data_IF_843437624057
#
_entry.id   IF_843437624057
#
_cell.length_a   1.000
_cell.length_b   1.000
_cell.length_c   1.000
_cell.angle_alpha   90.00
_cell.angle_beta   90.00
_cell.angle_gamma   90.00
#
_symmetry.space_group_name_H-M   'P 1'
#
loop_
_entity.id
_entity.type
_entity.pdbx_description
1 polymer ?
#
# COMPACT_ATOMS: atom_id res chain seq x y z
N UNK A 1 0.94 10.78 13.62
CA UNK A 1 0.41 9.61 12.22
C UNK A 1 -0.11 10.55 11.15
N UNK A 2 -0.88 9.47 10.13
CA UNK A 2 -1.27 9.93 8.92
C UNK A 2 -3.16 10.18 9.37
N UNK A 3 -3.01 11.77 8.86
CA UNK A 3 -4.22 12.12 8.86
C UNK A 3 -4.91 12.56 7.08
N UNK A 4 -5.62 12.88 6.76
CA UNK A 4 -5.93 13.02 5.44
C UNK A 4 -7.39 14.13 5.82
N UNK A 5 -7.40 15.20 5.59
CA UNK A 5 -8.72 15.90 5.76
C UNK A 5 -9.33 16.57 3.91
N UNK A 6 -10.44 16.03 4.18
CA UNK A 6 -11.03 16.48 2.82
C UNK A 6 -10.18 16.41 1.10
N UNK A 7 -9.58 15.09 1.26
CA UNK A 7 -8.45 15.02 0.04
C UNK A 7 -9.42 14.71 -1.25
N UNK A 8 -8.81 15.57 -2.17
CA UNK A 8 -9.63 15.17 -3.89
C UNK A 8 -8.13 15.33 -4.26
N UNK A 9 -8.45 14.33 -5.15
CA UNK A 9 -7.33 14.82 -6.58
C UNK A 9 -7.93 14.36 -8.04
N UNK A 10 -7.93 14.68 -8.81
CA UNK A 10 -8.43 14.94 -10.28
C UNK A 10 -7.19 15.11 -11.10
N UNK A 11 -7.42 14.09 -11.99
CA UNK A 11 -7.27 14.45 -13.38
C UNK A 11 -7.88 14.65 -14.88
N UNK A 12 -7.64 15.99 -15.23
CA UNK A 12 -8.40 16.49 -16.10
C UNK A 12 -10.51 16.98 -15.41
N UNK A 13 -11.15 16.42 -15.92
CA UNK A 13 -12.45 16.81 -15.19
C UNK A 13 -13.05 15.36 -13.85
N UNK A 14 -11.95 14.12 -14.73
CA UNK A 14 -12.50 12.80 -13.37
C UNK A 14 -11.80 12.92 -11.80
N UNK A 15 -12.36 12.99 -11.02
CA UNK A 15 -12.11 12.84 -9.66
C UNK A 15 -11.22 11.44 -9.65
N UNK A 16 -9.99 10.93 -9.06
CA UNK A 16 -9.61 9.86 -8.98
C UNK A 16 -9.46 9.74 -7.44
N UNK A 17 -9.57 10.35 -6.68
CA UNK A 17 -9.85 10.38 -5.02
C UNK A 17 -10.68 11.57 -4.97
N UNK A 18 -12.21 11.96 -4.33
CA UNK A 18 -12.37 12.47 -4.13
C UNK A 18 -13.43 12.77 -2.41
N UNK A 19 -13.03 13.85 -2.20
CA UNK A 19 -13.36 14.27 -0.37
C UNK A 19 -12.95 13.35 0.51
N UNK A 20 -12.30 12.50 0.10
CA UNK A 20 -11.23 11.48 1.67
C UNK A 20 -10.72 12.15 2.79
N UNK A 21 -11.76 11.86 3.60
CA UNK A 21 -10.92 12.00 4.89
C UNK A 21 -10.80 10.73 5.94
N UNK A 22 -9.81 10.59 6.78
CA UNK A 22 -9.26 9.56 7.43
C UNK A 22 -8.23 9.91 8.02
N UNK A 23 -8.09 8.72 9.46
CA UNK A 23 -7.18 8.79 10.43
C UNK A 23 -6.70 7.57 10.27
N UNK A 24 -4.97 7.43 10.39
CA UNK A 24 -4.35 5.85 10.82
C UNK A 24 -3.41 6.31 12.18
N UNK A 25 -3.69 5.25 13.31
CA UNK A 25 -3.56 5.01 14.35
C UNK A 25 -2.10 4.42 14.25
N UNK A 26 -1.28 4.87 15.01
CA UNK A 26 -0.06 4.05 14.95
C UNK A 26 0.09 2.64 15.18
N UNK A 27 0.94 1.92 14.82
CA UNK A 27 1.52 0.83 15.16
C UNK A 27 0.34 -0.16 14.48
N UNK A 28 -0.70 -0.11 14.01
CA UNK A 28 -1.46 -1.02 13.29
C UNK A 28 -1.63 -1.18 11.35
N UNK A 29 -1.60 -2.74 11.02
CA UNK A 29 -1.74 -2.94 9.84
C UNK A 29 -3.32 -2.58 9.36
N UNK A 30 -3.03 -1.29 8.33
CA UNK A 30 -4.34 -1.70 7.67
C UNK A 30 -4.31 -2.54 5.77
N UNK A 31 -5.52 -2.54 5.54
CA UNK A 31 -5.91 -2.93 4.54
C UNK A 31 -6.77 -2.11 3.81
N UNK A 32 -5.71 -1.10 2.81
CA UNK A 32 -6.88 -0.47 1.55
C UNK A 32 -7.18 -1.40 0.10
N UNK A 33 -9.03 -1.52 0.53
CA UNK A 33 -9.43 -2.22 -0.35
C UNK A 33 -10.71 -1.55 -1.37
N UNK A 34 -10.69 -2.00 -2.72
CA UNK A 34 -11.48 -1.91 -3.68
C UNK A 34 -10.83 -2.39 -5.30
N UNK A 35 -11.84 -2.22 -5.67
CA UNK A 35 -11.79 -2.80 -7.20
C UNK A 35 -10.34 -2.14 -8.02
N UNK A 36 -10.21 -2.18 -9.20
CA UNK A 36 -9.19 -1.74 -10.11
C UNK A 36 -9.98 -0.06 -10.65
N UNK A 37 -9.10 0.86 -10.36
CA UNK A 37 -9.59 2.20 -10.17
C UNK A 37 -10.27 2.93 -9.38
N UNK A 38 -10.24 2.04 -7.93
CA UNK A 38 -11.22 2.84 -7.04
C UNK A 38 -10.53 4.31 -6.26
N UNK A 39 -8.88 4.02 -6.98
CA UNK A 39 -8.23 5.29 -6.31
C UNK A 39 -6.92 5.02 -5.26
N UNK A 40 -7.24 3.61 -4.59
CA UNK A 40 -6.39 3.05 -4.25
C UNK A 40 -4.61 3.82 -3.89
N UNK A 41 -3.58 3.55 -5.47
CA UNK A 41 -2.71 3.77 -6.08
C UNK A 41 -2.67 5.40 -5.84
N UNK A 42 -3.44 5.78 -6.22
CA UNK A 42 -3.70 7.37 -6.22
C UNK A 42 -3.57 8.17 -4.84
N UNK A 43 -4.42 7.47 -3.83
CA UNK A 43 -4.47 7.76 -2.49
C UNK A 43 -2.67 7.70 -1.86
N UNK A 44 -2.23 6.27 -1.84
CA UNK A 44 -1.25 6.15 -1.65
C UNK A 44 0.18 7.49 -2.31
N UNK A 45 -0.08 7.09 -3.29
CA UNK A 45 1.00 8.15 -4.25
C UNK A 45 0.71 9.30 -3.42
N UNK A 46 -0.07 10.36 -3.21
CA UNK A 46 -0.32 11.99 -2.80
C UNK A 46 0.20 11.52 -1.10
N UNK A 47 0.13 10.29 -0.19
CA UNK A 47 0.44 9.97 1.17
C UNK A 47 2.16 9.75 0.95
N UNK A 48 2.83 9.12 -0.30
CA UNK A 48 3.84 9.40 -0.35
C UNK A 48 4.81 10.50 -0.81
N UNK A 49 4.02 11.61 -1.41
CA UNK A 49 4.15 13.08 -1.75
C UNK A 49 4.57 12.74 -3.45
N UNK A 50 4.39 11.95 -3.93
CA UNK A 50 4.53 12.08 -5.32
C UNK A 50 4.34 12.80 -6.39
N UNK A 51 2.73 13.04 -5.68
CA UNK A 51 1.43 13.68 -6.18
C UNK A 51 1.20 14.53 -5.28
N UNK A 52 0.41 15.47 -5.98
CA UNK A 52 -0.12 16.71 -4.84
C UNK A 52 -2.09 16.20 -4.92
N UNK A 53 -2.45 16.41 -3.62
CA UNK A 53 -3.68 16.51 -4.10
C UNK A 53 -4.37 17.88 -4.61
N UNK A 54 -5.55 18.09 -5.22
CA UNK A 54 -6.26 19.11 -5.96
C UNK A 54 -6.57 19.91 -4.75
N UNK A 55 -7.09 19.07 -3.66
CA UNK A 55 -8.02 19.99 -2.80
C UNK A 55 -7.95 19.86 -1.54
N UNK A 56 -7.56 19.95 -0.48
CA UNK A 56 -7.52 18.81 1.18
C UNK A 56 -6.32 18.91 1.72
N UNK A 57 -5.98 18.23 2.60
CA UNK A 57 -5.29 18.33 2.96
C UNK A 57 -4.36 16.79 4.14
N UNK A 58 -2.92 16.98 3.59
CA UNK A 58 -2.37 15.28 4.23
C UNK A 58 -1.47 16.06 5.11
N UNK A 59 -1.46 15.71 6.00
CA UNK A 59 -0.36 15.16 7.65
C UNK A 59 0.18 13.76 8.22
N UNK A 60 1.27 13.84 8.64
CA UNK A 60 2.15 12.81 8.93
C UNK A 60 2.71 13.34 10.19
N UNK A 61 2.57 13.19 11.20
CA UNK A 61 2.84 13.14 12.67
C UNK A 61 2.54 14.50 12.97
N UNK A 62 1.65 15.14 12.39
CA UNK A 62 1.10 16.55 12.59
C UNK A 62 1.30 17.76 11.34
N UNK A 63 2.53 16.90 10.52
CA UNK A 63 3.49 17.94 9.71
C UNK A 63 2.90 17.40 8.56
N UNK A 64 2.61 18.86 7.87
CA UNK A 64 2.52 18.60 6.10
C UNK A 64 3.32 17.77 5.33
N UNK A 65 3.16 17.00 4.40
CA UNK A 65 3.64 15.95 3.14
C UNK A 65 4.86 17.13 3.19
N UNK A 66 6.17 16.64 3.08
CA UNK A 66 7.32 17.49 3.09
C UNK A 66 8.67 16.39 3.19
N UNK A 67 9.95 17.24 2.52
CA UNK A 67 11.41 16.45 2.88
C UNK A 67 11.17 15.46 4.13
N UNK A 68 10.56 16.24 5.23
CA UNK A 68 11.14 15.68 6.70
C UNK A 68 9.92 14.17 6.96
N UNK A 69 8.86 14.57 5.88
CA UNK A 69 7.70 13.40 6.27
C UNK A 69 8.12 12.14 5.26
N UNK A 70 8.41 12.58 4.38
CA UNK A 70 8.69 11.69 3.49
C UNK A 70 9.90 10.53 3.79
N UNK A 71 11.02 11.07 4.77
CA UNK A 71 11.90 10.69 5.07
C UNK A 71 11.15 9.08 6.20
N UNK A 72 10.09 9.39 6.93
CA UNK A 72 9.42 8.66 7.89
C UNK A 72 8.55 7.65 7.07
N UNK A 73 8.30 7.64 5.70
CA UNK A 73 7.36 7.20 4.71
C UNK A 73 7.69 6.23 4.01
N UNK A 74 7.86 4.73 4.05
CA UNK A 74 8.33 3.97 2.48
C UNK A 74 7.33 3.35 2.08
N UNK A 75 7.66 3.31 0.67
CA UNK A 75 6.52 3.17 -0.48
C UNK A 75 7.46 2.34 -1.67
N UNK A 76 6.34 1.21 -1.55
CA UNK A 76 6.58 -0.34 -2.58
C UNK A 76 5.29 0.18 -3.78
N UNK A 77 5.61 1.06 -5.00
CA UNK A 77 4.95 0.94 -6.00
C UNK A 77 4.78 -0.47 -6.52
N UNK A 78 3.30 -0.53 -6.60
CA UNK A 78 2.73 -1.65 -8.28
C UNK A 78 3.91 -2.40 -9.07
N UNK A 79 4.27 -1.05 -9.88
CA UNK A 79 5.47 -1.35 -11.18
C UNK A 79 6.98 -1.07 -10.49
N UNK A 80 8.02 -1.41 -11.53
CA UNK A 80 9.02 -1.43 -11.05
C UNK A 80 9.64 0.15 -11.65
N UNK A 81 10.31 0.37 -11.30
CA UNK A 81 11.04 1.87 -11.15
C UNK A 81 12.97 2.03 -11.31
N UNK A 82 12.82 0.72 -11.33
CA UNK A 82 14.85 0.24 -11.42
C UNK A 82 15.18 0.67 -13.09
N UNK A 83 16.46 0.83 -13.34
CA UNK A 83 16.90 1.03 -14.31
C UNK A 83 17.39 -0.50 -15.16
N UNK A 84 16.59 -1.02 -16.06
CA UNK A 84 17.25 -2.26 -16.49
C UNK A 84 18.48 -2.54 -16.15
N UNK A 85 19.68 -2.42 -16.28
CA UNK A 85 20.83 -2.32 -16.69
C UNK A 85 21.40 -3.04 -14.72
N UNK A 86 20.30 -2.15 -13.73
CA UNK A 86 21.41 -2.33 -12.53
C UNK A 86 21.09 -3.76 -12.16
N UNK A 87 21.92 -4.12 -11.02
CA UNK A 87 21.96 -5.43 -10.34
C UNK A 87 20.94 -4.95 -9.65
N UNK A 88 20.81 -6.30 -8.53
CA UNK A 88 19.85 -5.90 -7.23
C UNK A 88 20.64 -5.62 -6.30
N UNK A 89 22.07 -5.63 -6.23
CA UNK A 89 23.16 -4.79 -5.54
C UNK A 89 23.19 -3.70 -5.96
N UNK A 90 22.88 -3.14 -6.72
CA UNK A 90 23.51 -1.81 -7.59
C UNK A 90 21.66 -0.66 -6.95
N UNK A 91 20.52 -1.87 -7.13
CA UNK A 91 19.35 -1.05 -6.71
C UNK A 91 19.48 -1.23 -4.79
N UNK A 92 20.19 -1.99 -4.65
CA UNK A 92 20.19 -1.61 -2.85
C UNK A 92 21.26 -0.80 -2.44
N UNK A 93 22.54 -0.50 -2.98
CA UNK A 93 23.37 1.07 -3.06
C UNK A 93 22.80 2.26 -3.58
N UNK A 94 21.89 1.97 -4.45
CA UNK A 94 21.01 3.06 -5.08
C UNK A 94 20.23 3.67 -3.87
N UNK A 95 19.27 2.64 -3.31
CA UNK A 95 18.38 3.40 -2.01
C UNK A 95 19.41 3.60 -0.91
N UNK A 96 20.34 3.03 0.07
CA UNK A 96 21.33 3.74 0.75
C UNK A 96 21.73 5.18 0.08
N UNK A 97 22.47 5.59 -0.95
CA UNK A 97 22.31 6.58 -1.25
C UNK A 97 21.67 8.21 -1.26
N UNK A 98 20.22 7.17 -1.31
CA UNK A 98 19.02 8.05 -0.79
C UNK A 98 18.10 8.36 0.20
N UNK A 99 18.04 7.23 0.70
CA UNK A 99 17.77 7.26 1.98
C UNK A 99 18.54 6.94 3.24
N UNK A 100 19.07 7.76 4.30
CA UNK A 100 19.99 7.33 5.14
C UNK A 100 19.38 6.62 6.13
N UNK A 101 17.94 6.01 6.37
CA UNK A 101 17.69 5.01 7.21
C UNK A 101 17.53 4.07 6.27
N UNK A 102 17.94 3.45 5.70
CA UNK A 102 18.60 2.20 4.63
C UNK A 102 19.41 1.97 5.54
N UNK A 103 18.78 0.39 5.93
CA UNK A 103 20.37 -0.59 6.02
C UNK A 103 20.03 -1.70 5.06
N UNK A 104 21.16 -1.62 4.87
CA UNK A 104 22.23 -2.78 3.44
C UNK A 104 22.19 -3.94 4.32
N UNK A 105 21.80 -4.57 5.78
CA UNK A 105 22.60 -5.57 6.36
C UNK A 105 21.13 -6.25 6.55
N UNK A 106 19.99 -5.84 6.10
CA UNK A 106 18.74 -5.94 6.40
C UNK A 106 18.29 -6.23 5.22
N UNK A 107 18.58 -5.62 4.14
CA UNK A 107 18.53 -5.82 2.27
C UNK A 107 18.90 -7.02 2.32
N UNK A 108 20.29 -7.54 2.54
CA UNK A 108 21.15 -8.39 1.88
C UNK A 108 20.33 -9.79 2.67
N UNK A 109 20.12 -9.88 4.04
CA UNK A 109 19.37 -10.74 4.95
C UNK A 109 17.74 -10.85 4.37
N UNK A 110 17.41 -10.04 4.19
CA UNK A 110 16.00 -10.36 3.10
C UNK A 110 15.90 -10.49 1.87
N UNK A 111 16.85 -10.42 1.07
CA UNK A 111 17.89 -10.89 -0.68
C UNK A 111 17.72 -12.50 -0.38
N UNK A 112 18.80 -12.93 1.35
CA UNK A 112 19.28 -14.22 1.16
C UNK A 112 17.98 -14.86 1.30
N UNK A 113 16.73 -14.51 2.33
CA UNK A 113 15.59 -15.36 2.78
C UNK A 113 14.37 -15.52 1.38
N UNK A 114 14.73 -14.36 0.85
CA UNK A 114 13.62 -14.62 -0.44
C UNK A 114 14.57 -15.13 -1.64
N UNK A 115 15.71 -15.79 -1.68
CA UNK A 115 16.28 -16.80 -2.39
C UNK A 115 16.81 -15.63 -3.77
N UNK A 116 16.99 -14.62 -3.37
CA UNK A 116 17.52 -13.82 -4.45
C UNK A 116 19.04 -13.53 -4.68
N UNK A 117 19.77 -13.76 -5.84
CA UNK A 117 21.29 -13.41 -5.79
C UNK A 117 21.03 -11.82 -6.22
N UNK A 118 22.31 -10.96 -5.06
CA UNK A 118 22.57 -9.67 -5.91
C UNK A 118 22.58 -9.51 -7.02
N UNK A 119 23.82 -10.55 -7.80
CA UNK A 119 24.49 -10.11 -8.50
C UNK A 119 23.34 -10.18 -10.43
N UNK A 120 22.28 -10.50 -9.91
CA UNK A 120 21.63 -10.34 -11.06
C UNK A 120 20.74 -9.37 -11.69
N UNK A 121 20.61 -9.02 -12.68
CA UNK A 121 20.50 -7.74 -13.77
C UNK A 121 18.66 -7.48 -13.20
N UNK A 122 18.28 -6.56 -12.66
CA UNK A 122 16.76 -6.31 -13.25
C UNK A 122 15.91 -6.29 -13.95
N UNK A 123 16.74 -6.39 -15.26
CA UNK A 123 15.95 -6.32 -16.89
C UNK A 123 16.12 -8.27 -16.67
N UNK A 124 17.01 -9.00 -16.32
CA UNK A 124 16.30 -10.69 -16.12
C UNK A 124 15.63 -11.27 -15.16
N UNK A 125 14.70 -10.50 -14.44
CA UNK A 125 14.14 -10.89 -13.25
C UNK A 125 12.33 -11.43 -13.89
N UNK A 126 12.03 -12.27 -13.09
CA UNK A 126 10.71 -12.49 -13.43
C UNK A 126 9.87 -11.46 -12.75
N UNK A 127 8.79 -11.44 -13.00
CA UNK A 127 7.71 -10.49 -12.42
C UNK A 127 8.04 -11.10 -10.84
N UNK A 128 7.46 -12.34 -10.25
CA UNK A 128 7.88 -12.58 -8.71
C UNK A 128 8.94 -11.78 -8.21
N UNK A 129 10.03 -12.33 -8.54
CA UNK A 129 11.66 -12.00 -8.44
C UNK A 129 11.37 -10.00 -8.51
N UNK A 130 11.02 -9.46 -9.09
CA UNK A 130 10.88 -8.06 -9.13
C UNK A 130 9.78 -7.60 -8.13
N UNK A 131 9.14 -8.02 -7.67
CA UNK A 131 8.35 -8.23 -6.42
C UNK A 131 9.37 -7.91 -5.28
N UNK A 132 9.61 -9.33 -5.00
CA UNK A 132 10.84 -9.55 -3.68
C UNK A 132 11.79 -8.40 -3.83
N UNK A 133 12.50 -8.53 -4.55
CA UNK A 133 13.29 -6.94 -4.85
C UNK A 133 12.52 -5.51 -4.43
N UNK A 134 11.73 -5.37 -4.85
CA UNK A 134 11.15 -4.14 -4.30
C UNK A 134 10.59 -4.21 -2.74
N UNK A 135 9.86 -5.49 -2.28
CA UNK A 135 9.89 -5.29 -1.23
C UNK A 135 10.86 -5.83 -0.39
N UNK A 136 11.88 -6.26 -0.76
CA UNK A 136 13.32 -6.37 -0.08
C UNK A 136 14.00 -4.67 0.32
N UNK A 137 13.61 -3.80 -0.54
CA UNK A 137 14.23 -2.38 -0.86
C UNK A 137 13.23 -1.56 -0.22
N UNK A 138 11.76 -1.89 0.06
CA UNK A 138 11.12 -1.49 1.20
C UNK A 138 10.83 -1.66 2.20
N UNK A 139 11.75 -3.00 3.07
CA UNK A 139 11.30 -3.30 4.47
C UNK A 139 13.02 -2.98 4.95
N UNK A 140 13.69 -2.60 3.92
CA UNK A 140 14.78 -2.40 4.48
C UNK A 140 15.09 -0.89 5.30
N UNK A 141 13.90 -0.40 4.75
CA UNK A 141 13.75 1.00 5.14
C UNK A 141 13.31 1.32 7.13
N UNK A 142 14.41 2.00 7.87
CA UNK A 142 13.41 2.43 8.87
C UNK A 142 12.58 3.32 9.38
N UNK A 143 11.36 3.60 8.37
CA UNK A 143 10.31 3.95 8.11
C UNK A 143 9.19 3.76 9.36
N UNK A 144 8.33 4.66 9.76
CA UNK A 144 7.65 4.77 10.56
C UNK A 144 5.85 4.05 9.49
N UNK A 145 5.42 4.70 8.78
CA UNK A 145 4.64 4.24 8.02
C UNK A 145 5.21 3.32 6.54
N UNK A 146 4.79 1.94 6.31
CA UNK A 146 5.21 1.62 5.41
C UNK A 146 3.81 1.15 4.45
N UNK A 147 4.39 1.39 3.18
CA UNK A 147 3.09 1.18 2.57
C UNK A 147 3.26 0.12 1.07
N UNK A 148 2.72 -0.55 1.02
CA UNK A 148 2.80 -1.41 -0.24
C UNK A 148 1.50 -1.61 -1.34
N UNK A 149 2.15 -0.97 -2.23
CA UNK A 149 0.69 -0.83 -3.69
C UNK A 149 0.79 -2.24 -4.16
N UNK A 150 -0.15 -3.24 -3.85
CA UNK A 150 -0.55 -4.04 -4.32
C UNK A 150 0.52 -5.26 -4.43
N UNK A 151 0.92 -5.84 -3.32
CA UNK A 151 2.81 -6.31 -3.43
C UNK A 151 2.51 -8.15 -3.82
N UNK A 152 0.68 -8.30 -4.33
CA UNK A 152 1.07 -9.51 -4.83
C UNK A 152 0.15 -9.71 -5.80
N UNK A 153 0.43 -8.74 -6.51
CA UNK A 153 -0.13 -8.92 -8.00
C UNK A 153 0.39 -9.13 -9.06
N UNK A 154 0.20 -9.99 -9.65
CA UNK A 154 1.11 -10.75 -10.86
C UNK A 154 2.47 -11.84 -10.47
N UNK A 155 2.52 -12.53 -8.94
CA UNK A 155 3.35 -13.35 -8.90
C UNK A 155 2.60 -14.54 -8.44
N UNK A 156 3.35 -15.98 -8.53
CA UNK A 156 2.86 -17.13 -8.22
C UNK A 156 2.40 -17.11 -6.77
N UNK A 157 1.77 -18.12 -6.69
CA UNK A 157 1.33 -18.27 -5.55
C UNK A 157 2.46 -18.98 -4.46
N UNK A 158 3.22 -19.26 -4.83
CA UNK A 158 4.82 -19.57 -3.93
C UNK A 158 5.38 -18.48 -3.36
N UNK A 159 5.16 -17.84 -4.42
CA UNK A 159 6.12 -16.48 -4.67
C UNK A 159 5.07 -15.31 -3.26
N UNK A 160 3.99 -15.58 -3.63
CA UNK A 160 2.93 -14.61 -2.35
C UNK A 160 3.26 -14.91 -0.84
N UNK A 161 3.22 -16.11 -0.48
CA UNK A 161 3.72 -17.00 0.43
C UNK A 161 4.69 -16.02 0.79
N UNK A 162 5.83 -16.51 0.08
CA UNK A 162 6.79 -15.35 0.72
C UNK A 162 6.78 -13.88 0.90
N UNK A 163 6.27 -13.47 0.51
CA UNK A 163 5.93 -12.00 0.67
C UNK A 163 5.05 -11.74 1.41
N UNK A 164 3.84 -12.01 1.97
CA UNK A 164 3.40 -12.23 2.45
C UNK A 164 4.02 -12.67 4.19
N UNK A 165 5.35 -13.56 4.38
CA UNK A 165 5.80 -13.76 5.46
C UNK A 165 6.90 -12.69 5.84
N UNK A 166 7.69 -12.08 5.06
CA UNK A 166 8.65 -11.05 4.77
C UNK A 166 7.59 -9.77 5.35
N UNK A 167 6.64 -9.47 5.02
CA UNK A 167 5.93 -8.44 5.54
C UNK A 167 5.40 -8.55 6.75
N UNK A 168 5.07 -9.65 7.53
CA UNK A 168 4.57 -9.74 8.25
C UNK A 168 5.79 -10.11 9.40
N UNK A 169 6.81 -10.86 9.02
CA UNK A 169 8.10 -10.78 10.23
C UNK A 169 8.73 -8.93 9.99
N UNK A 170 8.17 -8.29 9.20
CA UNK A 170 8.73 -6.68 9.51
C UNK A 170 7.72 -6.01 10.14
N UNK A 171 7.00 -6.49 10.94
CA UNK A 171 5.89 -5.91 11.97
C UNK A 171 6.79 -5.72 13.31
N UNK A 172 6.49 -4.52 13.79
CA UNK A 172 7.48 -3.56 14.62
C UNK A 172 6.60 -2.91 15.37
N UNK A 173 6.70 -3.14 16.79
CA UNK A 173 6.29 -2.10 17.92
C UNK A 173 6.13 -0.50 17.31
N UNK A 174 5.33 0.39 17.10
CA UNK A 174 5.40 1.66 16.84
C UNK A 174 5.25 2.07 15.55
N UNK A 175 5.60 0.66 13.95
CA UNK A 175 5.46 0.77 13.04
C UNK A 175 3.87 0.68 12.26
N UNK A 176 3.66 1.60 11.38
CA UNK A 176 2.15 1.01 11.06
C UNK A 176 2.13 0.85 9.55
N UNK A 177 1.54 -0.08 8.85
CA UNK A 177 1.25 -0.44 7.53
C UNK A 177 0.66 -0.40 7.08
N UNK A 178 0.27 0.32 5.93
CA UNK A 178 -0.90 0.39 4.59
C UNK A 178 -0.87 -0.85 3.35
N UNK A 179 -1.67 -1.65 3.50
CA UNK A 179 -1.79 -2.43 2.10
C UNK A 179 -2.43 -2.58 1.21
N UNK A 180 -2.72 -2.54 0.14
CA UNK A 180 -3.53 -1.87 -0.84
C UNK A 180 -3.49 -3.58 -1.46
N UNK A 181 -4.73 -3.77 -1.71
CA UNK A 181 -4.75 -5.45 -2.02
C UNK A 181 -6.32 -5.42 -2.61
N UNK A 182 -6.63 -6.43 -3.39
CA UNK A 182 -7.83 -7.22 -3.92
C UNK A 182 -7.53 -8.40 -3.27
N UNK A 183 -6.46 -9.16 -3.25
CA UNK A 183 -6.45 -10.57 -2.29
C UNK A 183 -6.57 -10.45 -1.01
N UNK A 184 -7.19 -10.20 -0.46
CA UNK A 184 -7.89 -9.99 1.08
C UNK A 184 -7.88 -11.29 1.77
N UNK A 185 -7.69 -12.32 1.47
CA UNK A 185 -7.58 -13.63 2.15
C UNK A 185 -6.08 -14.20 2.53
N UNK A 186 -5.42 -13.47 1.96
CA UNK A 186 -3.62 -13.67 1.88
C UNK A 186 -3.18 -12.85 3.82
N UNK A 187 -4.09 -12.02 3.69
CA UNK A 187 -3.48 -11.01 4.75
C UNK A 187 -4.53 -10.78 5.67
N UNK A 188 -5.62 -11.54 5.38
CA UNK A 188 -6.40 -11.28 6.95
C UNK A 188 -6.57 -11.36 8.00
N UNK A 189 -5.95 -11.91 8.62
CA UNK A 189 -5.21 -12.96 9.81
C UNK A 189 -4.22 -11.26 10.56
N UNK A 190 -3.51 -11.44 9.54
CA UNK A 190 -2.64 -9.68 9.87
C UNK A 190 -2.98 -8.36 10.04
N UNK A 191 -4.64 -8.28 9.96
CA UNK A 191 -4.89 -6.69 9.07
C UNK A 191 -5.66 -6.57 10.80
N UNK A 192 -5.23 -5.43 11.22
CA UNK A 192 -5.81 -4.46 12.29
C UNK A 192 -7.20 -4.11 12.09
N UNK A 193 -7.03 -3.16 10.93
CA UNK A 193 -8.26 -2.24 10.52
C UNK A 193 -8.22 -2.21 8.45
N UNK A 194 -9.65 -2.08 8.48
CA UNK A 194 -9.50 -1.78 6.98
C UNK A 194 -10.29 -0.74 6.65
N UNK A 195 -9.75 0.03 4.94
CA UNK A 195 -10.56 1.14 4.42
C UNK A 195 -10.79 0.86 3.15
N UNK A 196 -12.05 1.15 2.54
CA UNK A 196 -12.72 0.52 1.91
C UNK A 196 -12.88 1.77 1.24
N UNK A 197 -12.12 1.83 -0.38
CA UNK A 197 -12.30 2.91 -1.10
C UNK A 197 -13.22 2.16 -2.40
N UNK A 198 -14.26 3.30 -3.28
CA UNK A 198 -14.89 2.61 -3.76
C UNK A 198 -15.14 4.42 -4.82
N UNK A 199 -15.36 4.30 -6.37
CA UNK A 199 -15.21 5.02 -7.04
C UNK A 199 -14.46 6.63 -6.53
N UNK A 200 -13.35 6.53 -5.99
CA UNK A 200 -12.33 7.45 -5.75
C UNK A 200 -12.93 8.42 -3.91
N UNK A 201 -13.59 7.75 -3.42
CA UNK A 201 -14.95 8.03 -2.00
C UNK A 201 -14.50 6.80 -0.92
N UNK A 202 -14.07 7.68 -0.01
CA UNK A 202 -13.99 6.33 1.42
C UNK A 202 -15.89 5.64 1.42
N UNK A 203 -16.10 4.43 1.34
CA UNK A 203 -17.22 3.64 1.60
C UNK A 203 -17.24 3.30 2.81
N UNK A 204 -15.95 2.82 3.26
CA UNK A 204 -15.50 2.49 5.00
C UNK A 204 -14.47 2.55 5.52
N UNK A 205 -14.76 2.54 6.76
CA UNK A 205 -13.54 2.33 7.61
C UNK A 205 -13.65 1.77 9.02
N UNK A 206 -12.74 1.36 9.65
CA UNK A 206 -12.80 0.92 10.95
C UNK A 206 -12.18 -0.16 11.61
N UNK A 207 -11.87 -0.82 12.78
CA UNK A 207 -11.49 -1.87 13.20
C UNK A 207 -11.83 -3.20 12.37
N UNK A 208 -10.81 -4.08 12.27
CA UNK A 208 -11.36 -5.18 11.48
C UNK A 208 -12.40 -6.33 11.75
N UNK A 209 -12.33 -6.11 13.39
CA UNK A 209 -13.15 -7.00 14.45
C UNK A 209 -14.72 -6.30 14.04
N UNK A 210 -14.77 -4.84 14.26
CA UNK A 210 -16.02 -4.14 14.02
C UNK A 210 -16.64 -4.13 12.79
N UNK A 211 -15.67 -4.30 11.79
CA UNK A 211 -16.19 -4.23 10.04
C UNK A 211 -16.85 -5.50 9.84
N UNK A 212 -16.54 -6.65 10.41
CA UNK A 212 -16.56 -7.70 9.36
C UNK A 212 -17.88 -8.88 10.44
N UNK A 213 -17.13 -8.67 12.21
CA UNK A 213 -17.96 -9.34 13.21
C UNK A 213 -17.68 -10.89 12.66
N UNK A 214 -18.93 -11.80 13.02
CA UNK A 214 -18.47 -13.25 12.35
C UNK A 214 -17.93 -13.59 11.16
N UNK A 215 -17.82 -12.41 10.58
CA UNK A 215 -17.57 -12.54 8.82
C UNK A 215 -15.97 -12.48 8.79
N UNK A 216 -15.89 -12.23 7.25
CA UNK A 216 -14.65 -12.18 6.47
C UNK A 216 -14.13 -10.60 6.41
N UNK A 217 -13.18 -10.10 6.25
CA UNK A 217 -12.86 -9.17 5.48
C UNK A 217 -13.26 -9.33 3.54
N UNK A 218 -12.97 -10.86 3.49
CA UNK A 218 -13.28 -11.03 1.86
C UNK A 218 -14.88 -10.82 2.14
N UNK A 219 -15.59 -11.62 2.88
CA UNK A 219 -17.33 -11.06 3.12
C UNK A 219 -17.85 -9.91 2.69
N UNK A 220 -16.71 -8.73 3.77
CA UNK A 220 -16.85 -7.41 3.62
C UNK A 220 -16.49 -6.75 1.87
N UNK A 221 -15.82 -7.35 1.61
CA UNK A 221 -15.09 -6.90 0.83
C UNK A 221 -16.46 -7.26 -0.64
N UNK A 222 -16.93 -8.67 -0.69
CA UNK A 222 -18.17 -8.71 -1.39
C UNK A 222 -19.43 -7.81 -1.14
N UNK A 223 -19.53 -8.03 -0.22
CA UNK A 223 -20.91 -7.06 -0.14
C UNK A 223 -20.57 -5.68 -0.25
N UNK A 224 -19.44 -4.84 -0.63
CA UNK A 224 -19.23 -3.58 -1.17
C UNK A 224 -19.27 -3.72 -2.48
N UNK A 225 -18.30 -4.52 -3.09
CA UNK A 225 -18.09 -4.42 -3.78
C UNK A 225 -18.74 -5.61 -5.21
N UNK A 226 -19.70 -6.96 -4.65
CA UNK A 226 -20.22 -7.81 -5.64
C UNK A 226 -21.19 -7.01 -6.14
N UNK A 227 -22.00 -8.16 -6.85
CA UNK A 227 -23.31 -7.56 -7.47
C UNK A 227 -24.31 -7.16 -6.35
N UNK A 228 -24.89 -7.69 -5.51
CA UNK A 228 -25.70 -7.25 -4.81
C UNK A 228 -25.06 -5.39 -4.05
N UNK A 229 -24.05 -5.28 -3.83
CA UNK A 229 -23.26 -3.73 -3.68
C UNK A 229 -23.42 -2.91 -4.84
N UNK A 230 -23.32 -3.62 -6.09
CA UNK A 230 -23.71 -2.38 -7.22
C UNK A 230 -25.38 -1.89 -7.07
N UNK A 231 -25.67 -2.97 -7.20
CA UNK A 231 -27.31 -2.53 -6.99
C UNK A 231 -27.94 -1.51 -6.73
N UNK A 232 -27.14 -1.37 -5.14
CA UNK A 232 -27.61 -0.80 -4.15
C UNK A 232 -27.15 1.03 -3.94
N UNK A 233 -25.86 0.71 -4.76
CA UNK A 233 -25.34 1.99 -6.07
C UNK A 233 -26.49 2.74 -6.78
N UNK A 234 -27.19 1.93 -7.68
CA UNK A 234 -27.22 1.97 -8.76
C UNK A 234 -28.98 3.13 -8.53
N UNK A 235 -29.42 2.39 -7.06
CA UNK A 235 -30.46 3.04 -6.59
C UNK A 235 -30.39 3.98 -5.81
N UNK A 236 -29.50 4.19 -5.24
CA UNK A 236 -29.44 5.08 -4.40
C UNK A 236 -28.64 6.76 -5.54
N UNK A 237 -28.15 6.31 -6.32
CA UNK A 237 -27.73 7.74 -7.53
C UNK A 237 -29.07 8.09 -8.28
N UNK A 238 -29.90 7.00 -8.17
CA UNK A 238 -31.49 6.96 -9.09
C UNK A 238 -32.48 8.15 -8.23
N UNK A 239 -32.53 8.11 -7.15
CA UNK A 239 -32.79 8.62 -6.00
C UNK A 239 -32.26 10.22 -6.07
N UNK A 240 -31.53 10.36 -6.33
CA UNK A 240 -30.98 11.99 -6.66
C UNK A 240 -31.47 12.87 -7.22
N UNK A 241 -32.43 12.61 -8.48
CA UNK A 241 -32.76 13.60 -9.51
C UNK A 241 -34.15 14.05 -9.59
#
# INVERSE_FOLDING_TARGET
MLELTHVTRRYGAKPAVSDVSLTLSPGKTYALLGPNGSGKTTLMKMVAGLIRPTSGEIRFDGQPIGPATKAQIAYMPTESYFYPYMSIEDAGRYYRDFFEDFDMERYHATLARMELNPRDKIRALSSGMNAKVRLALTLSRSAKLMMFDEPLNGVDILTRAQVVDEIIRSRREGRSMLISTHLVDELEEHIDAAICMKNGVLARMGDRAELVGEGTLTDLYLKIYGPAGREAASDAEAGQV
#
